data_IF_312130317755
#
_entry.id   IF_312130317755
#
_cell.length_a   1.000
_cell.length_b   1.000
_cell.length_c   1.000
_cell.angle_alpha   90.00
_cell.angle_beta   90.00
_cell.angle_gamma   90.00
#
_symmetry.space_group_name_H-M   'P 1'
#
loop_
_entity.id
_entity.type
_entity.pdbx_description
1 polymer ?
#
# COMPACT_ATOMS: atom_id res chain seq x y z
N UNK A 1 -34.26 -22.65 44.92
CA UNK A 1 -34.28 -22.39 43.68
C UNK A 1 -35.36 -21.45 43.67
N UNK A 2 -35.00 -20.23 43.06
CA UNK A 2 -36.23 -19.34 43.17
C UNK A 2 -37.14 -19.64 41.74
N UNK A 3 -38.16 -19.26 41.75
CA UNK A 3 -39.02 -20.00 40.59
C UNK A 3 -39.02 -19.26 38.94
N UNK A 4 -38.93 -20.01 38.14
CA UNK A 4 -38.79 -19.15 36.94
C UNK A 4 -39.37 -18.24 36.75
N UNK A 5 -40.81 -17.70 37.27
CA UNK A 5 -41.43 -16.50 36.93
C UNK A 5 -40.19 -15.25 37.75
N UNK A 6 -40.35 -15.63 39.03
CA UNK A 6 -38.97 -14.55 39.88
C UNK A 6 -38.20 -14.04 39.65
N UNK A 7 -37.30 -15.17 38.93
CA UNK A 7 -36.06 -14.89 38.38
C UNK A 7 -36.51 -14.27 36.72
N UNK A 8 -36.78 -14.14 35.86
CA UNK A 8 -37.66 -13.53 35.03
C UNK A 8 -37.80 -12.27 35.34
N UNK A 9 -38.81 -11.74 36.91
CA UNK A 9 -38.96 -10.34 36.87
C UNK A 9 -38.11 -10.26 37.88
N UNK A 10 -37.07 -10.50 38.06
CA UNK A 10 -36.14 -10.05 38.88
C UNK A 10 -34.63 -9.57 37.62
N UNK A 11 -34.91 -10.35 36.63
CA UNK A 11 -33.79 -10.13 35.78
C UNK A 11 -34.23 -8.94 34.95
N UNK A 12 -35.61 -8.73 34.76
CA UNK A 12 -36.32 -8.41 33.91
C UNK A 12 -36.11 -6.54 34.43
N UNK A 13 -35.63 -6.39 35.48
CA UNK A 13 -35.65 -4.70 35.89
C UNK A 13 -34.11 -4.58 35.85
N UNK A 14 -33.65 -5.56 35.42
CA UNK A 14 -32.11 -5.36 35.93
C UNK A 14 -31.17 -5.02 34.83
N UNK A 15 -30.16 -3.98 34.92
CA UNK A 15 -29.47 -3.48 33.73
C UNK A 15 -28.63 -4.90 33.57
N UNK A 16 -28.60 -5.39 32.30
CA UNK A 16 -27.94 -6.77 31.63
C UNK A 16 -26.63 -6.36 31.62
N UNK A 17 -26.31 -5.23 30.70
CA UNK A 17 -24.79 -4.71 31.02
C UNK A 17 -23.86 -4.84 31.72
N UNK A 18 -24.39 -4.37 32.88
CA UNK A 18 -23.70 -4.77 34.04
C UNK A 18 -23.31 -6.41 34.33
N UNK A 19 -23.95 -7.33 34.22
CA UNK A 19 -23.32 -8.47 33.94
C UNK A 19 -22.18 -8.57 33.13
N UNK A 20 -21.70 -8.33 31.95
CA UNK A 20 -21.41 -8.77 30.87
C UNK A 20 -19.61 -7.27 31.50
N UNK A 21 -19.86 -6.47 31.97
CA UNK A 21 -19.03 -5.80 32.11
C UNK A 21 -17.82 -6.18 33.29
N UNK A 22 -16.85 -6.35 32.86
CA UNK A 22 -15.91 -6.78 34.00
C UNK A 22 -15.08 -5.83 34.72
N UNK A 23 -14.53 -6.24 36.20
CA UNK A 23 -13.68 -5.23 36.65
C UNK A 23 -12.79 -4.38 36.02
N UNK A 24 -12.21 -4.74 34.99
CA UNK A 24 -11.20 -4.18 34.28
C UNK A 24 -11.79 -3.20 33.78
N UNK A 25 -13.23 -3.64 32.68
CA UNK A 25 -13.76 -2.89 32.41
C UNK A 25 -14.29 -1.37 32.66
N UNK A 26 -13.28 -0.04 33.40
CA UNK A 26 -14.16 0.99 34.02
C UNK A 26 -14.57 1.96 33.52
N UNK A 27 -14.98 3.08 33.81
CA UNK A 27 -15.91 4.59 32.65
C UNK A 27 -14.71 5.10 31.93
N UNK A 28 -13.43 5.09 32.68
CA UNK A 28 -12.46 5.79 32.13
C UNK A 28 -11.85 4.81 30.72
N UNK A 29 -12.25 3.45 30.88
CA UNK A 29 -11.75 2.82 29.43
C UNK A 29 -12.77 3.06 28.73
N UNK A 30 -13.62 2.80 28.91
CA UNK A 30 -15.18 2.66 28.24
C UNK A 30 -15.21 4.21 27.52
N UNK A 31 -14.97 5.64 28.57
CA UNK A 31 -14.81 6.62 27.43
C UNK A 31 -13.83 6.57 26.80
N UNK A 32 -12.23 6.14 26.73
CA UNK A 32 -11.31 6.12 25.94
C UNK A 32 -11.39 5.56 24.68
N UNK A 33 -12.04 4.34 24.94
CA UNK A 33 -12.42 3.72 23.23
C UNK A 33 -13.24 4.36 22.82
N UNK A 34 -14.49 5.02 23.63
CA UNK A 34 -15.38 6.23 22.31
C UNK A 34 -14.92 7.49 22.06
N UNK A 35 -14.20 7.66 23.03
CA UNK A 35 -12.90 8.88 22.32
C UNK A 35 -12.12 8.78 21.03
N UNK A 36 -11.84 7.46 20.78
CA UNK A 36 -10.57 6.71 19.68
C UNK A 36 -11.88 6.54 18.78
N UNK A 37 -13.24 6.28 18.68
CA UNK A 37 -14.31 5.65 17.86
C UNK A 37 -14.94 7.38 16.96
N UNK A 38 -14.23 8.31 17.97
CA UNK A 38 -14.48 9.73 17.81
C UNK A 38 -13.29 10.07 16.70
N UNK A 39 -12.41 9.82 16.76
CA UNK A 39 -11.42 10.25 16.23
C UNK A 39 -11.43 9.32 14.74
N UNK A 40 -11.26 8.14 14.96
CA UNK A 40 -11.60 7.44 13.45
C UNK A 40 -12.54 8.24 12.48
N UNK A 41 -13.90 8.16 13.23
CA UNK A 41 -14.86 9.38 12.80
C UNK A 41 -13.99 10.68 11.73
N UNK A 42 -13.28 11.14 12.80
CA UNK A 42 -12.97 12.20 12.12
C UNK A 42 -12.04 12.03 10.92
N UNK A 43 -11.12 11.30 11.36
CA UNK A 43 -9.99 11.33 10.23
C UNK A 43 -10.68 10.20 8.80
N UNK A 44 -11.80 9.51 8.68
CA UNK A 44 -12.92 9.35 8.06
C UNK A 44 -13.58 10.46 7.27
N UNK A 45 -13.67 11.86 7.86
CA UNK A 45 -14.28 12.85 6.82
C UNK A 45 -13.22 13.85 6.45
N UNK A 46 -12.33 14.03 7.54
CA UNK A 46 -11.02 14.24 6.75
C UNK A 46 -10.40 13.92 5.14
N UNK A 47 -10.23 12.21 5.52
CA UNK A 47 -10.09 11.64 3.93
C UNK A 47 -10.89 11.51 3.13
N UNK A 48 -12.49 11.79 3.40
CA UNK A 48 -13.40 11.45 2.04
C UNK A 48 -13.44 13.18 1.85
N UNK A 49 -12.91 14.42 2.09
CA UNK A 49 -12.93 15.70 1.72
C UNK A 49 -11.37 15.48 0.68
N UNK A 50 -10.70 15.56 1.33
CA UNK A 50 -9.25 15.31 0.71
C UNK A 50 -9.45 14.30 -1.02
N UNK A 51 -10.33 13.13 -0.79
CA UNK A 51 -10.64 12.27 -1.97
C UNK A 51 -11.35 13.12 -2.69
N UNK A 52 -12.74 13.65 -2.50
CA UNK A 52 -13.04 14.56 -3.35
C UNK A 52 -12.74 15.61 -3.86
N UNK A 53 -11.96 16.17 -3.57
CA UNK A 53 -10.96 18.00 -4.12
C UNK A 53 -9.92 17.05 -5.13
N UNK A 54 -9.29 16.14 -4.63
CA UNK A 54 -8.63 15.45 -5.76
C UNK A 54 -9.22 14.87 -7.29
N UNK A 55 -10.76 14.61 -6.99
CA UNK A 55 -11.68 14.66 -7.94
C UNK A 55 -11.74 15.77 -9.08
N UNK A 56 -11.74 16.92 -8.59
CA UNK A 56 -12.38 18.03 -9.20
C UNK A 56 -11.54 17.99 -10.36
N UNK A 57 -12.01 18.70 -11.49
CA UNK A 57 -11.40 18.40 -13.20
C UNK A 57 -10.60 19.65 -12.80
N UNK A 58 -10.36 20.50 -12.33
CA UNK A 58 -9.08 21.44 -11.98
C UNK A 58 -7.78 20.71 -10.83
N UNK A 59 -7.77 19.66 -10.66
CA UNK A 59 -6.88 19.04 -9.66
C UNK A 59 -7.14 17.38 -10.59
N UNK A 60 -7.55 17.02 -11.03
CA UNK A 60 -7.66 15.70 -11.56
C UNK A 60 -6.61 14.95 -11.29
N UNK A 61 -6.01 14.62 -9.63
CA UNK A 61 -5.19 13.47 -9.10
C UNK A 61 -5.87 12.13 -8.79
N UNK A 62 -6.94 11.04 -9.74
CA UNK A 62 -7.43 10.34 -9.20
C UNK A 62 -6.12 9.25 -8.47
N UNK A 63 -5.31 8.94 -8.53
CA UNK A 63 -4.34 8.11 -7.90
C UNK A 63 -4.70 8.99 -6.30
N UNK A 64 -4.26 9.87 -5.88
CA UNK A 64 -4.17 10.76 -4.93
C UNK A 64 -6.31 10.37 -4.16
N UNK A 65 -6.82 10.87 -4.91
CA UNK A 65 -7.93 10.55 -4.82
C UNK A 65 -8.70 8.69 -4.16
N UNK A 66 -7.99 7.66 -5.24
CA UNK A 66 -8.05 7.09 -4.61
C UNK A 66 -7.33 6.11 -3.11
N UNK A 67 -6.18 6.91 -2.89
CA UNK A 67 -5.50 6.58 -1.75
C UNK A 67 -6.50 6.81 -0.86
N UNK A 68 -6.80 8.59 -0.80
CA UNK A 68 -7.69 9.18 0.68
C UNK A 68 -9.12 8.45 0.59
N UNK A 69 -9.71 7.53 -0.71
CA UNK A 69 -10.48 7.12 -0.35
C UNK A 69 -10.80 5.86 0.18
N UNK A 70 -9.17 5.17 0.39
CA UNK A 70 -9.12 4.01 0.69
C UNK A 70 -9.10 4.39 2.57
N UNK A 71 -8.18 5.33 2.64
CA UNK A 71 -8.11 5.55 4.10
C UNK A 71 -9.33 6.10 4.32
N UNK A 72 -9.92 6.58 4.09
CA UNK A 72 -11.70 7.13 4.75
C UNK A 72 -12.84 5.51 4.51
N UNK A 73 -11.89 4.13 4.08
CA UNK A 73 -13.23 3.38 4.32
C UNK A 73 -12.61 2.64 5.26
N UNK A 74 -10.93 2.75 5.36
CA UNK A 74 -10.37 1.60 6.55
C UNK A 74 -10.55 2.69 8.01
N UNK A 75 -10.62 4.24 7.96
CA UNK A 75 -11.17 4.56 9.39
C UNK A 75 -12.52 4.56 9.85
N UNK A 76 -13.11 4.07 8.54
CA UNK A 76 -14.79 4.04 9.04
C UNK A 76 -14.98 2.44 9.10
N UNK A 77 -14.30 1.73 8.92
CA UNK A 77 -14.06 0.18 9.25
C UNK A 77 -13.75 -0.10 10.49
N UNK A 78 -12.89 0.67 11.02
CA UNK A 78 -12.00 0.97 12.73
C UNK A 78 -13.11 1.29 13.31
N UNK A 79 -13.23 2.33 13.32
CA UNK A 79 -14.73 2.88 13.95
C UNK A 79 -15.49 2.09 14.30
N UNK A 80 -16.20 1.46 13.37
CA UNK A 80 -17.77 0.12 13.26
C UNK A 80 -17.25 -0.48 14.29
N UNK A 81 -16.02 -1.40 13.93
CA UNK A 81 -15.57 -2.54 14.90
C UNK A 81 -15.36 -2.27 16.36
N UNK A 82 -14.88 -1.05 16.55
CA UNK A 82 -14.59 -0.21 17.80
C UNK A 82 -15.99 -0.23 18.40
N UNK A 83 -16.89 0.34 17.81
CA UNK A 83 -18.37 0.55 18.50
C UNK A 83 -18.47 -1.12 18.78
N UNK A 84 -18.39 -2.27 17.78
CA UNK A 84 -18.90 -3.26 18.46
C UNK A 84 -18.58 -4.24 19.40
N UNK A 85 -16.87 -3.98 19.28
CA UNK A 85 -16.04 -3.94 20.42
C UNK A 85 -16.46 -3.43 21.86
N UNK A 86 -16.84 -2.30 22.00
CA UNK A 86 -17.72 -1.28 22.97
C UNK A 86 -18.46 -1.71 23.55
N UNK A 87 -19.23 -2.44 22.51
CA UNK A 87 -21.22 -3.15 23.36
C UNK A 87 -20.75 -4.49 23.11
N UNK A 88 -19.77 -5.10 23.04
CA UNK A 88 -19.49 -6.55 23.14
C UNK A 88 -18.90 -6.39 24.58
N UNK A 89 -18.30 -5.46 25.01
CA UNK A 89 -17.72 -5.51 26.59
C UNK A 89 -18.43 -4.75 27.52
N UNK A 90 -19.85 -4.69 27.00
CA UNK A 90 -20.80 -4.25 28.08
C UNK A 90 -20.79 -2.71 27.84
N UNK A 91 -20.05 -1.49 27.20
CA UNK A 91 -20.17 -0.42 26.92
C UNK A 91 -21.35 0.45 26.50
N UNK A 92 -21.59 1.24 26.54
CA UNK A 92 -22.60 2.18 25.32
C UNK A 92 -21.77 3.57 24.77
N UNK A 93 -22.17 3.40 23.25
CA UNK A 93 -22.24 3.97 22.57
C UNK A 93 -22.81 5.11 22.53
N UNK A 94 -22.12 6.56 22.20
CA UNK A 94 -22.26 7.86 22.49
C UNK A 94 -21.21 8.27 21.89
N UNK A 95 -22.45 8.63 20.23
CA UNK A 95 -21.81 9.43 19.33
C UNK A 95 -21.80 10.97 19.52
N UNK A 96 -20.83 11.69 19.24
CA UNK A 96 -21.00 12.83 19.63
C UNK A 96 -20.67 13.39 18.03
N UNK A 97 -20.94 14.89 17.73
CA UNK A 97 -20.88 15.90 16.24
C UNK A 97 -19.77 15.66 15.92
N UNK A 98 -19.63 15.69 14.70
CA UNK A 98 -18.29 15.59 13.88
C UNK A 98 -18.06 16.66 13.17
N UNK A 99 -17.12 17.63 13.43
CA UNK A 99 -16.45 18.79 12.86
C UNK A 99 -16.52 18.47 11.56
N UNK A 100 -16.99 19.74 10.85
CA UNK A 100 -16.83 19.72 8.94
C UNK A 100 -15.10 19.72 9.15
N UNK A 101 -14.71 18.81 8.37
CA UNK A 101 -13.07 18.91 7.80
C UNK A 101 -12.97 20.40 6.90
N UNK A 102 -11.98 21.17 7.85
CA UNK A 102 -11.18 22.65 6.84
C UNK A 102 -10.69 22.40 6.13
N UNK A 103 -9.82 21.26 5.64
CA UNK A 103 -8.88 21.01 4.62
C UNK A 103 -9.02 21.48 3.37
N UNK A 104 -8.71 22.06 2.37
CA UNK A 104 -9.08 22.06 1.41
C UNK A 104 -7.68 21.34 0.22
N UNK A 105 -7.69 21.11 -1.24
CA UNK A 105 -6.34 20.74 -2.44
C UNK A 105 -6.61 21.99 -2.73
N UNK A 106 -4.69 22.94 -2.72
CA UNK A 106 -4.95 23.25 -3.54
C UNK A 106 -5.08 23.13 -5.20
N UNK A 107 -5.40 23.91 -6.11
CA UNK A 107 -5.48 24.11 -7.40
C UNK A 107 -5.13 24.37 -8.30
N UNK A 108 -3.98 26.22 -7.76
CA UNK A 108 -3.52 26.81 -8.24
C UNK A 108 -2.52 27.22 -7.33
N UNK A 109 -1.10 26.85 -7.61
CA UNK A 109 -1.08 25.51 -8.10
C UNK A 109 -1.61 24.12 -7.19
N UNK A 110 -1.69 23.07 -8.11
CA UNK A 110 -1.73 21.87 -8.22
C UNK A 110 -0.86 21.22 -7.17
N UNK A 111 -0.75 21.49 -5.99
CA UNK A 111 0.71 21.06 -4.93
C UNK A 111 -0.27 19.98 -3.66
N UNK A 112 0.57 18.61 -3.50
CA UNK A 112 0.10 18.18 -2.89
C UNK A 112 0.71 18.13 -1.43
N UNK A 113 1.43 18.81 -1.03
CA UNK A 113 2.42 19.16 0.21
C UNK A 113 1.71 19.16 1.64
N UNK A 114 0.91 20.37 1.68
CA UNK A 114 0.70 20.85 2.30
C UNK A 114 -0.95 19.88 3.29
N UNK A 115 -1.65 19.15 2.13
CA UNK A 115 -2.87 17.89 2.29
C UNK A 115 -2.52 16.85 2.60
N UNK A 116 -1.03 16.17 2.33
CA UNK A 116 -0.26 15.42 2.57
C UNK A 116 0.34 15.34 4.01
N UNK A 117 0.77 16.56 4.21
CA UNK A 117 1.20 16.87 5.76
C UNK A 117 0.22 17.02 6.73
N UNK A 118 -1.06 17.57 6.56
CA UNK A 118 -2.04 17.39 7.22
C UNK A 118 -2.59 15.75 7.71
N UNK A 119 -2.80 14.76 6.19
CA UNK A 119 -2.91 13.51 6.34
C UNK A 119 -2.01 13.24 7.53
N UNK A 120 -0.51 13.27 6.99
CA UNK A 120 0.40 12.53 8.13
C UNK A 120 0.06 12.99 9.74
N UNK A 121 -0.55 14.22 10.01
CA UNK A 121 -0.58 14.86 11.52
C UNK A 121 -2.22 13.70 11.88
N UNK A 122 -3.01 13.37 10.95
CA UNK A 122 -4.21 12.70 10.99
C UNK A 122 -3.84 11.26 11.84
N UNK A 123 -3.02 10.77 11.03
CA UNK A 123 -2.35 8.95 11.18
C UNK A 123 -1.78 9.28 12.37
N UNK A 124 -0.87 10.32 12.83
CA UNK A 124 0.13 10.29 13.78
C UNK A 124 -0.90 10.56 14.81
N UNK A 125 -2.01 11.20 15.05
CA UNK A 125 -3.26 11.47 15.94
C UNK A 125 -3.79 10.09 16.49
N UNK A 126 -4.48 9.97 15.58
CA UNK A 126 -4.64 8.27 15.50
C UNK A 126 -3.82 7.06 16.69
N UNK A 127 -2.61 6.92 15.91
CA UNK A 127 -1.39 6.56 16.92
C UNK A 127 -0.94 6.54 17.90
N UNK A 128 -1.25 7.52 18.11
CA UNK A 128 -0.72 8.96 19.57
C UNK A 128 -2.09 8.40 20.59
N UNK A 129 -2.94 8.25 20.65
CA UNK A 129 -4.11 7.99 20.73
C UNK A 129 -4.11 6.33 21.04
N UNK A 130 -4.44 5.67 20.34
CA UNK A 130 -3.81 4.45 20.58
C UNK A 130 -2.83 3.70 21.58
N UNK A 131 -1.60 4.98 21.49
CA UNK A 131 -0.38 4.76 22.69
C UNK A 131 -1.06 4.82 23.83
N UNK A 132 -1.93 6.18 24.14
CA UNK A 132 -2.81 6.67 25.36
C UNK A 132 -4.04 5.27 26.07
N UNK A 133 -4.68 4.35 24.96
CA UNK A 133 -5.50 3.76 25.24
C UNK A 133 -4.52 2.63 25.64
N UNK A 134 -3.41 2.42 25.14
CA UNK A 134 -2.68 1.41 25.57
C UNK A 134 -2.52 1.65 26.80
N UNK A 135 -1.98 3.09 27.48
CA UNK A 135 -2.06 3.18 29.34
C UNK A 135 -2.83 3.16 30.24
N UNK A 136 -3.91 3.40 29.38
CA UNK A 136 -5.64 3.18 30.29
C UNK A 136 -5.51 1.71 30.19
N UNK A 137 -5.28 0.96 29.36
CA UNK A 137 -6.08 -0.44 29.48
C UNK A 137 -5.06 -1.25 30.70
N UNK A 138 -3.69 -0.82 30.44
CA UNK A 138 -2.26 -1.35 31.53
C UNK A 138 -3.00 -0.63 33.32
N UNK A 139 -3.59 0.35 33.04
CA UNK A 139 -3.64 1.19 34.63
C UNK A 139 -4.90 -0.02 35.08
N UNK A 140 -5.76 -0.58 34.35
CA UNK A 140 -6.78 -0.93 34.72
C UNK A 140 -6.91 -2.51 34.54
N UNK A 141 -5.52 -3.04 34.22
CA UNK A 141 -5.00 -4.14 34.02
C UNK A 141 -6.40 -4.82 32.79
N UNK A 142 -6.41 -4.27 32.12
CA UNK A 142 -7.35 -4.84 30.90
C UNK A 142 -6.35 -5.26 30.08
N UNK A 143 -6.41 -6.78 29.63
CA UNK A 143 -5.41 -7.42 29.07
C UNK A 143 -5.91 -7.48 27.86
N UNK A 144 -7.50 -7.97 27.91
CA UNK A 144 -8.14 -7.99 26.58
C UNK A 144 -8.76 -7.05 25.92
N UNK A 145 -8.34 -5.65 26.21
CA UNK A 145 -8.14 -4.31 25.34
C UNK A 145 -6.62 -4.13 25.16
N UNK A 146 -5.87 -4.49 25.51
CA UNK A 146 -4.13 -4.42 25.48
C UNK A 146 -4.11 -5.16 24.18
N UNK A 147 -4.37 -6.69 23.91
CA UNK A 147 -4.42 -7.83 22.87
C UNK A 147 -4.94 -7.08 21.74
N UNK A 148 -6.16 -6.54 21.96
CA UNK A 148 -7.16 -5.92 20.69
C UNK A 148 -6.13 -4.74 20.07
N UNK A 149 -6.02 -3.92 20.59
CA UNK A 149 -5.22 -2.63 20.75
C UNK A 149 -3.83 -2.94 19.57
N UNK A 150 -3.01 -4.20 20.46
CA UNK A 150 -2.41 -4.73 19.47
C UNK A 150 -1.91 -5.45 18.29
N UNK A 151 -2.94 -5.70 18.48
CA UNK A 151 -3.07 -7.29 17.60
C UNK A 151 -3.71 -6.66 16.15
N UNK A 152 -4.34 -5.33 16.52
CA UNK A 152 -5.38 -4.78 15.21
C UNK A 152 -5.17 -3.80 15.04
N UNK A 153 -4.81 -2.64 15.55
CA UNK A 153 -4.67 -0.96 15.39
C UNK A 153 -3.61 -0.94 15.52
N UNK A 154 -2.08 -1.21 16.56
CA UNK A 154 -0.89 -0.13 16.75
C UNK A 154 -0.29 -0.57 15.50
N UNK A 155 -0.27 -1.97 15.25
CA UNK A 155 0.77 -2.34 13.97
C UNK A 155 -0.04 -1.47 12.43
N UNK A 156 -0.71 -1.35 12.54
CA UNK A 156 -1.20 -1.29 11.15
C UNK A 156 -1.22 0.58 10.70
N UNK A 157 -1.09 1.34 12.40
CA UNK A 157 -1.56 2.90 12.14
C UNK A 157 0.04 3.43 12.38
N UNK A 158 1.17 2.07 12.73
CA UNK A 158 2.55 2.56 12.67
C UNK A 158 2.45 2.61 11.26
N UNK A 159 2.49 1.85 10.54
CA UNK A 159 2.77 1.44 9.15
C UNK A 159 2.33 2.72 8.45
N UNK A 160 1.28 3.03 8.89
CA UNK A 160 0.63 4.10 7.86
C UNK A 160 0.96 5.75 8.18
N UNK A 161 1.30 5.54 9.30
CA UNK A 161 2.41 6.90 9.51
C UNK A 161 3.77 7.27 9.09
N UNK A 162 4.37 5.60 8.95
CA UNK A 162 5.46 5.61 8.19
C UNK A 162 5.45 5.80 6.84
N UNK A 163 4.30 5.05 6.14
CA UNK A 163 3.70 5.46 4.66
C UNK A 163 3.16 6.79 3.93
N UNK A 164 2.77 7.36 5.00
CA UNK A 164 2.49 9.21 5.06
C UNK A 164 3.46 9.94 5.32
N UNK A 165 4.60 9.48 6.11
CA UNK A 165 6.13 10.26 5.68
C UNK A 165 6.85 10.32 4.99
N UNK A 166 6.99 8.65 4.44
CA UNK A 166 7.34 8.43 2.87
C UNK A 166 6.79 9.57 1.40
N UNK A 167 5.25 9.42 1.34
CA UNK A 167 4.67 10.31 0.38
C UNK A 167 4.70 11.74 1.17
N UNK A 168 4.66 11.79 2.11
CA UNK A 168 5.56 13.56 2.32
C UNK A 168 6.55 13.65 1.44
N UNK A 169 7.72 12.87 1.75
CA UNK A 169 8.41 13.14 1.33
C UNK A 169 8.83 13.13 -0.15
N UNK A 170 8.42 11.97 -1.36
CA UNK A 170 8.22 11.78 -2.60
C UNK A 170 7.54 12.92 -3.18
N UNK A 171 6.26 13.56 -2.33
CA UNK A 171 5.69 14.97 -2.68
C UNK A 171 6.34 16.11 -2.83
N UNK A 172 7.66 16.20 -1.52
CA UNK A 172 8.63 17.37 -1.37
C UNK A 172 8.94 17.34 -2.66
N UNK A 173 9.53 15.89 -3.14
CA UNK A 173 10.68 15.73 -4.50
C UNK A 173 10.09 16.07 -5.38
N UNK A 174 8.87 15.31 -6.03
CA UNK A 174 7.73 16.06 -7.28
C UNK A 174 7.57 17.28 -7.51
N UNK A 175 6.96 17.89 -5.95
CA UNK A 175 6.62 19.25 -6.12
C UNK A 175 7.81 20.69 -6.31
N UNK A 176 9.03 20.13 -6.89
CA UNK A 176 10.13 20.93 -6.95
C UNK A 176 10.27 21.47 -8.46
N UNK A 177 9.34 20.53 -9.27
CA UNK A 177 9.21 20.96 -10.45
C UNK A 177 7.72 20.85 -10.92
N UNK A 178 7.27 22.26 -11.72
CA UNK A 178 6.04 21.86 -11.67
C UNK A 178 4.97 20.79 -13.09
N UNK A 179 3.95 19.83 -12.26
CA UNK A 179 3.51 18.77 -13.20
C UNK A 179 4.33 17.33 -13.44
N UNK A 180 5.13 17.28 -14.06
CA UNK A 180 5.41 16.02 -14.56
C UNK A 180 5.54 14.55 -13.12
N UNK A 181 6.48 15.21 -12.30
CA UNK A 181 6.99 14.55 -11.17
C UNK A 181 4.99 13.94 -10.16
N UNK A 182 4.94 14.71 -10.35
CA UNK A 182 3.15 14.63 -9.59
C UNK A 182 2.42 13.48 -10.22
N UNK A 183 2.55 14.01 -11.50
CA UNK A 183 1.61 13.48 -12.94
C UNK A 183 2.27 11.75 -12.17
N UNK A 184 3.17 11.63 -12.20
CA UNK A 184 4.02 9.93 -12.23
C UNK A 184 3.28 9.81 -10.87
N UNK A 185 3.80 10.40 -10.06
CA UNK A 185 3.44 9.71 -8.29
C UNK A 185 1.75 9.46 -8.63
N UNK A 186 1.28 10.51 -8.99
CA UNK A 186 -0.31 9.84 -8.90
C UNK A 186 -0.82 9.03 -10.14
N UNK A 187 -0.13 8.51 -11.04
CA UNK A 187 -0.13 7.55 -11.83
C UNK A 187 0.13 6.18 -11.09
N UNK A 188 1.41 5.60 -10.36
CA UNK A 188 1.89 4.93 -9.62
C UNK A 188 0.53 4.71 -8.38
N UNK A 189 0.13 5.67 -7.90
CA UNK A 189 -1.06 5.34 -6.90
C UNK A 189 -2.06 4.86 -6.95
N UNK A 190 -2.26 5.46 -8.75
CA UNK A 190 -3.41 4.78 -9.72
C UNK A 190 -3.63 2.89 -10.11
N UNK A 191 -2.09 3.27 -10.31
CA UNK A 191 -2.25 1.67 -10.52
C UNK A 191 -1.96 0.55 -9.84
N UNK A 192 -1.83 1.19 -8.27
CA UNK A 192 -1.92 0.36 -7.16
C UNK A 192 -3.17 0.77 -6.02
N UNK A 193 -4.05 1.13 -6.97
CA UNK A 193 -5.05 1.24 -5.89
C UNK A 193 -5.60 2.17 -4.76
N UNK A 194 -4.41 3.00 -5.00
CA UNK A 194 -4.28 4.03 -3.71
C UNK A 194 -3.74 3.71 -2.55
N UNK A 195 -3.17 2.15 -2.78
CA UNK A 195 -1.90 1.69 -2.44
C UNK A 195 -0.41 2.50 -2.08
N UNK A 196 0.32 2.69 -1.29
CA UNK A 196 1.58 3.61 -1.50
C UNK A 196 2.46 2.47 -2.33
N UNK A 197 3.78 2.99 -3.31
CA UNK A 197 4.29 1.99 -3.87
C UNK A 197 5.40 1.28 -2.73
N UNK A 198 5.57 2.06 -1.69
CA UNK A 198 5.99 1.46 -0.82
C UNK A 198 5.98 0.99 0.77
N UNK A 199 4.57 0.18 0.75
CA UNK A 199 3.87 0.25 1.31
C UNK A 199 4.49 -1.53 2.15
N UNK A 200 4.66 -2.42 1.39
CA UNK A 200 5.09 -3.60 1.43
C UNK A 200 6.85 -3.53 1.82
N UNK A 201 7.34 -2.51 1.64
CA UNK A 201 8.87 -2.16 2.46
C UNK A 201 8.59 -1.47 3.49
N UNK A 202 8.00 -1.09 3.91
CA UNK A 202 7.38 -0.54 5.52
C UNK A 202 6.99 -1.46 6.09
N UNK A 203 6.78 -2.52 5.85
CA UNK A 203 6.14 -3.84 6.71
C UNK A 203 6.93 -4.67 7.39
N UNK A 204 7.61 -4.41 8.20
CA UNK A 204 8.67 -5.62 8.51
C UNK A 204 8.41 -6.93 8.88
N UNK A 205 7.39 -7.23 8.61
CA UNK A 205 6.46 -8.96 8.66
C UNK A 205 6.35 -9.55 7.47
N UNK A 206 6.72 -8.26 6.22
CA UNK A 206 6.54 -8.72 4.85
C UNK A 206 8.00 -9.42 4.37
N UNK A 207 9.02 -9.48 5.53
CA UNK A 207 10.79 -9.76 4.71
C UNK A 207 10.60 -11.14 5.08
N UNK A 208 9.96 -11.35 6.25
CA UNK A 208 9.54 -12.92 7.12
C UNK A 208 8.75 -13.67 6.13
N UNK A 209 7.86 -13.14 5.57
CA UNK A 209 7.08 -13.64 4.36
C UNK A 209 8.25 -13.88 3.16
N UNK A 210 8.84 -13.32 2.98
CA UNK A 210 9.58 -13.25 1.57
C UNK A 210 10.95 -14.66 2.49
N UNK A 211 11.12 -14.34 3.78
CA UNK A 211 12.15 -15.86 4.23
C UNK A 211 11.33 -16.94 4.18
N UNK A 212 10.23 -16.96 4.21
CA UNK A 212 9.46 -18.31 4.61
C UNK A 212 9.33 -18.85 3.63
N UNK A 213 8.87 -18.01 1.96
CA UNK A 213 8.66 -18.59 0.90
C UNK A 213 10.16 -19.05 0.54
N UNK A 214 11.35 -18.42 0.64
CA UNK A 214 12.45 -18.55 0.24
C UNK A 214 13.13 -20.45 0.84
N UNK A 215 12.53 -20.49 2.29
CA UNK A 215 12.88 -21.16 3.06
C UNK A 215 12.45 -22.29 2.44
N UNK A 216 10.69 -22.60 2.20
CA UNK A 216 9.73 -23.34 1.61
C UNK A 216 10.03 -23.93 0.33
N UNK A 217 10.67 -22.91 -0.83
CA UNK A 217 11.18 -23.31 -1.79
C UNK A 217 12.63 -24.22 -1.60
N UNK A 218 13.24 -23.07 -1.09
CA UNK A 218 14.42 -24.55 -0.42
C UNK A 218 14.11 -25.80 -0.20
N UNK A 219 13.37 -26.09 0.72
CA UNK A 219 13.08 -27.24 1.45
C UNK A 219 12.49 -27.89 0.39
N UNK A 220 11.40 -27.33 -0.87
CA UNK A 220 10.81 -28.23 -1.80
C UNK A 220 11.97 -29.13 -2.97
N UNK A 221 13.17 -27.94 -3.13
CA UNK A 221 13.87 -28.43 -3.79
C UNK A 221 14.97 -29.17 -3.28
N UNK A 222 15.13 -29.50 -2.12
CA UNK A 222 15.59 -30.72 -1.27
C UNK A 222 15.62 -31.78 -1.34
N UNK A 223 13.95 -31.90 -0.94
CA UNK A 223 13.06 -32.98 -1.00
C UNK A 223 12.32 -33.78 -2.45
N UNK A 224 12.94 -32.62 -3.53
CA UNK A 224 12.49 -33.53 -4.71
C UNK A 224 13.71 -33.52 -5.24
N UNK A 225 14.60 -33.92 -4.59
CA UNK A 225 16.38 -34.27 -4.62
C UNK A 225 15.91 -35.88 -4.55
N UNK A 226 15.25 -36.74 -3.72
CA UNK A 226 15.60 -37.45 -2.89
C UNK A 226 14.70 -38.73 -3.84
N UNK A 227 12.97 -37.93 -4.61
CA UNK A 227 12.46 -38.32 -4.80
C UNK A 227 12.52 -38.28 -6.90
N UNK A 228 13.44 -38.11 -7.10
CA UNK A 228 13.85 -38.12 -8.77
C UNK A 228 15.20 -39.34 -8.75
N UNK A 229 14.52 -40.35 -9.56
CA UNK A 229 15.48 -41.52 -9.91
C UNK A 229 16.22 -40.84 -10.96
N UNK A 230 17.94 -41.12 -10.27
CA UNK A 230 18.86 -40.16 -11.09
C UNK A 230 18.45 -39.86 -11.90
N UNK A 231 18.20 -38.47 -12.76
CA UNK A 231 17.75 -38.08 -14.57
C UNK A 231 19.34 -38.51 -14.63
N UNK A 232 18.74 -39.37 -15.90
CA UNK A 232 19.97 -40.01 -16.38
C UNK A 232 20.82 -39.36 -16.74
N UNK A 233 22.10 -39.47 -17.19
CA UNK A 233 23.66 -38.93 -17.18
C UNK A 233 22.92 -38.75 -18.96
N UNK A 234 22.57 -39.55 -20.13
CA UNK A 234 22.27 -39.55 -20.85
C UNK A 234 20.99 -38.32 -21.17
N UNK A 235 20.18 -37.97 -20.66
CA UNK A 235 19.04 -37.30 -21.14
C UNK A 235 19.61 -35.64 -20.74
N UNK A 236 20.79 -35.27 -19.60
CA UNK A 236 21.35 -33.99 -19.90
C UNK A 236 22.53 -34.16 -20.70
N UNK A 237 23.09 -35.03 -21.30
CA UNK A 237 24.07 -34.83 -22.40
C UNK A 237 23.26 -34.66 -23.05
N UNK A 238 21.99 -35.28 -23.78
CA UNK A 238 20.80 -34.37 -24.89
C UNK A 238 20.64 -32.84 -24.93
N UNK A 239 20.31 -32.90 -23.77
CA UNK A 239 19.79 -31.10 -23.46
C UNK A 239 20.99 -30.48 -23.42
N UNK A 240 22.52 -30.64 -23.43
CA UNK A 240 23.70 -30.11 -23.50
C UNK A 240 23.87 -29.89 -24.82
N UNK A 241 23.53 -30.76 -25.73
CA UNK A 241 23.99 -30.72 -27.39
C UNK A 241 22.96 -29.95 -28.03
N UNK A 242 21.70 -30.30 -27.38
CA UNK A 242 20.49 -29.32 -27.87
C UNK A 242 20.65 -27.79 -28.01
N UNK A 243 21.12 -27.36 -26.66
CA UNK A 243 21.25 -26.09 -26.37
C UNK A 243 22.47 -25.51 -26.68
N UNK A 244 23.96 -25.99 -27.34
CA UNK A 244 25.05 -25.62 -27.94
C UNK A 244 24.61 -25.74 -29.22
N UNK A 245 23.84 -26.62 -29.99
CA UNK A 245 23.04 -26.41 -31.31
C UNK A 245 22.39 -25.23 -31.43
N UNK A 246 21.27 -24.73 -30.51
CA UNK A 246 20.67 -23.65 -30.54
C UNK A 246 21.45 -22.40 -30.92
N UNK A 247 22.63 -21.98 -30.11
CA UNK A 247 23.69 -21.35 -29.55
C UNK A 247 24.14 -20.98 -30.73
N UNK A 248 24.97 -21.98 -31.94
CA UNK A 248 25.94 -21.72 -33.06
C UNK A 248 24.53 -21.61 -33.98
N UNK A 249 23.08 -22.05 -33.75
CA UNK A 249 22.27 -21.40 -34.75
C UNK A 249 22.23 -20.00 -34.78
N UNK A 250 22.01 -19.42 -33.38
CA UNK A 250 21.62 -18.35 -32.92
C UNK A 250 22.96 -16.94 -33.36
N UNK A 251 23.91 -17.69 -32.89
CA UNK A 251 25.50 -17.19 -33.94
C UNK A 251 25.63 -16.77 -35.22
N UNK A 252 25.40 -18.06 -36.06
CA UNK A 252 25.11 -18.08 -37.41
C UNK A 252 24.46 -16.89 -38.23
N UNK A 253 23.14 -17.01 -37.40
CA UNK A 253 22.13 -16.00 -37.86
C UNK A 253 22.53 -14.35 -37.82
N UNK A 254 23.13 -14.45 -36.49
CA UNK A 254 23.67 -12.74 -36.30
C UNK A 254 25.09 -12.80 -37.21
N UNK A 255 25.42 -13.34 -37.63
CA UNK A 255 26.59 -13.51 -38.67
C UNK A 255 26.29 -12.84 -39.43
N UNK A 256 25.27 -13.66 -39.97
CA UNK A 256 24.30 -13.83 -41.38
C UNK A 256 24.13 -11.97 -41.28
N UNK A 257 23.00 -11.68 -40.32
CA UNK A 257 22.91 -10.29 -40.51
C UNK A 257 24.17 -9.39 -40.48
N UNK A 258 25.09 -9.27 -39.65
CA UNK A 258 26.24 -8.62 -39.84
C UNK A 258 27.23 -8.51 -41.05
N UNK A 259 26.87 -9.44 -41.95
CA UNK A 259 27.42 -9.76 -43.27
C UNK A 259 26.65 -9.05 -43.94
N UNK A 260 24.73 -9.19 -43.80
CA UNK A 260 24.62 -8.57 -44.96
C UNK A 260 24.26 -6.75 -45.16
N UNK A 261 24.17 -6.23 -43.55
CA UNK A 261 24.67 -4.89 -42.92
C UNK A 261 25.54 -4.53 -43.52
N UNK A 262 26.91 -5.20 -43.71
CA UNK A 262 28.25 -4.82 -44.31
C UNK A 262 28.00 -4.54 -45.57
N UNK A 263 27.37 -5.35 -46.65
CA UNK A 263 26.96 -5.28 -48.09
C UNK A 263 26.14 -4.48 -48.22
N UNK A 264 25.09 -4.15 -47.37
CA UNK A 264 24.40 -2.59 -47.70
C UNK A 264 25.11 -1.33 -47.49
N UNK A 265 26.03 -1.44 -46.29
CA UNK A 265 27.22 -0.28 -46.10
C UNK A 265 27.59 -0.17 -47.42
N UNK A 266 28.52 -1.03 -47.67
CA UNK A 266 29.23 -0.72 -49.15
C UNK A 266 28.58 -0.20 -50.24
N UNK A 267 27.52 -0.83 -50.63
CA UNK A 267 26.77 -0.24 -51.72
C UNK A 267 26.13 0.85 -51.31
N UNK A 268 25.67 1.06 -50.40
CA UNK A 268 25.38 2.53 -50.09
C UNK A 268 26.75 3.57 -50.40
N UNK A 269 27.76 3.45 -49.28
CA UNK A 269 29.24 4.11 -50.22
C UNK A 269 29.71 4.29 -51.37
N UNK A 270 29.45 3.22 -51.84
CA UNK A 270 29.38 3.24 -53.20
C UNK A 270 28.80 4.30 -54.29
N UNK A 271 27.40 3.81 -53.98
CA UNK A 271 26.20 4.97 -54.63
C UNK A 271 26.78 6.49 -54.40
N UNK A 272 27.24 6.59 -52.70
CA UNK A 272 27.40 8.21 -52.77
C UNK A 272 28.91 8.34 -53.14
N UNK A 273 29.60 7.98 -53.30
CA UNK A 273 30.91 8.08 -54.01
C UNK A 273 30.58 8.32 -55.54
N UNK A 274 29.61 7.51 -56.31
CA UNK A 274 29.75 7.69 -57.89
C UNK A 274 28.40 8.93 -57.45
N UNK A 275 27.58 9.30 -56.90
CA UNK A 275 27.06 10.67 -57.03
C UNK A 275 28.10 12.03 -56.78
N UNK A 276 29.21 11.77 -55.96
CA UNK A 276 30.23 12.72 -55.57
C UNK A 276 31.04 12.80 -57.28
N UNK A 277 31.24 11.96 -57.66
CA UNK A 277 31.90 12.45 -59.31
C UNK A 277 31.14 12.56 -59.99
N UNK A 278 29.98 12.60 -60.19
CA UNK A 278 29.21 12.67 -61.45
C UNK A 278 28.82 14.00 -61.23
N UNK A 279 29.08 14.78 -60.14
CA UNK A 279 28.72 16.22 -60.74
C UNK A 279 29.93 17.10 -60.54
N UNK A 280 31.38 16.35 -61.56
CA UNK A 280 32.28 17.37 -61.67
C UNK A 280 32.35 17.38 -63.67
N UNK A 281 31.80 16.45 -64.32
CA UNK A 281 31.89 16.18 -65.30
C UNK A 281 30.93 17.58 -66.35
N UNK A 282 30.49 18.64 -66.03
CA UNK A 282 29.99 19.27 -66.83
C UNK A 282 30.49 20.83 -66.57
N UNK A 283 31.60 20.73 -66.78
CA UNK A 283 32.35 22.34 -67.25
C UNK A 283 33.70 22.34 -67.99
N UNK A 284 33.99 21.71 -69.01
CA UNK A 284 34.78 21.83 -69.85
C UNK A 284 34.90 21.14 -71.39
N UNK A 285 34.11 21.79 -72.30
CA UNK A 285 34.35 21.83 -73.51
C UNK A 285 34.20 23.01 -74.24
N UNK A 286 35.23 23.74 -74.66
CA UNK A 286 35.14 25.16 -75.55
C UNK A 286 34.39 24.86 -76.86
#
# INVERSE_FOLDING_TARGET
MRSPRESLKTLSEQNIDAFVKTESFSEEVEEAIRGHIHLEYQGRFFFRKLSSDCLRSNVSLHGFASLWKRSATECFADATWLESYLVQRGGRAQPTDIPAPKISWPDDPVDPIQPVHEALKVEKSLLEDLLRLCKTASKFSDNALEDMIETRFLRKETRHVKDMGDLLQQCVRVSKQPGHGLYHLDKELRIKGGVTPWASYNDPDTSDKILQKTTEDLIRSTFDFDSNPLLDASDFAKQIQTYDKNIKKALTDVLTELVELCVMLTCVLASSYRDTLGKDDVHTAT
#
